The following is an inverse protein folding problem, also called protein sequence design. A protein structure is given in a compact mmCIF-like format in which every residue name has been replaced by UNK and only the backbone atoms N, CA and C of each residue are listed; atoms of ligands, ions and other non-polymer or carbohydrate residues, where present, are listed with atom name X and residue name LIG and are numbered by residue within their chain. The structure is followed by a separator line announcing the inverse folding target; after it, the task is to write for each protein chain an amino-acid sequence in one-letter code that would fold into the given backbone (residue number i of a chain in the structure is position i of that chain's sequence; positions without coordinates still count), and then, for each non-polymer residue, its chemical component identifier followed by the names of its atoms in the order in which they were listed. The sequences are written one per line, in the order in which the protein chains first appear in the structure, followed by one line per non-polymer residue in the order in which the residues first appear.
data_IF_379823866682
#
_entry.id   IF_379823866682
#
_cell.length_a   1.000
_cell.length_b   1.000
_cell.length_c   1.000
_cell.angle_alpha   90.00
_cell.angle_beta   90.00
_cell.angle_gamma   90.00
#
_symmetry.space_group_name_H-M   'P 1'
#
loop_
_entity.id
_entity.type
_entity.pdbx_description
1 polymer ?
2 non-polymer ?
3 water ?
#
# COMPACT_ATOMS: atom_id res chain seq x y z
N UNK A 4 23.28 10.55 2.21
CA UNK A 4 22.71 10.27 3.52
C UNK A 4 21.21 10.49 3.53
N UNK A 5 20.55 9.73 4.37
CA UNK A 5 19.11 9.75 4.58
C UNK A 5 18.69 10.71 5.71
N UNK A 6 19.65 11.28 6.47
CA UNK A 6 19.32 12.22 7.55
C UNK A 6 19.14 13.58 6.91
N UNK A 7 17.99 14.22 7.15
CA UNK A 7 17.70 15.56 6.63
C UNK A 7 17.71 16.51 7.84
N UNK A 8 18.53 17.53 7.79
CA UNK A 8 18.60 18.48 8.89
C UNK A 8 17.30 19.33 8.93
N UNK A 9 16.83 19.80 10.11
CA UNK A 9 15.63 20.66 10.13
C UNK A 9 15.75 21.91 9.25
N UNK A 10 16.96 22.45 9.13
CA UNK A 10 17.21 23.67 8.34
C UNK A 10 17.02 23.43 6.84
N UNK A 11 16.92 22.15 6.43
CA UNK A 11 16.76 21.79 5.02
C UNK A 11 15.30 21.58 4.64
N UNK A 12 14.34 21.79 5.59
CA UNK A 12 12.91 21.60 5.31
C UNK A 12 12.12 22.83 5.68
N UNK A 13 11.15 23.17 4.84
CA UNK A 13 10.24 24.27 5.12
C UNK A 13 8.84 23.77 4.92
N UNK A 14 7.97 23.99 5.91
CA UNK A 14 6.56 23.60 5.82
C UNK A 14 5.81 24.75 5.17
N UNK A 15 5.00 24.45 4.15
CA UNK A 15 4.29 25.50 3.46
C UNK A 15 2.79 25.46 3.77
N UNK A 16 2.21 24.27 3.74
CA UNK A 16 0.78 24.09 3.92
C UNK A 16 0.49 22.80 4.66
N UNK A 17 -0.53 22.82 5.51
CA UNK A 17 -1.02 21.62 6.17
C UNK A 17 -1.89 20.92 5.14
N UNK A 18 -1.57 19.67 4.88
CA UNK A 18 -2.30 18.84 3.93
C UNK A 18 -3.45 18.18 4.71
N UNK A 19 -3.14 17.63 5.88
CA UNK A 19 -4.15 17.01 6.74
C UNK A 19 -3.57 16.32 7.95
N UNK A 20 -4.44 15.62 8.69
CA UNK A 20 -4.05 14.89 9.88
C UNK A 20 -4.10 13.40 9.56
N UNK A 21 -2.95 12.75 9.56
CA UNK A 21 -2.80 11.32 9.28
C UNK A 21 -2.99 10.47 10.53
N UNK A 22 -2.60 9.18 10.43
CA UNK A 22 -2.71 8.22 11.56
C UNK A 22 -1.68 8.52 12.65
N UNK A 23 -0.43 8.82 12.26
CA UNK A 23 0.65 9.07 13.21
C UNK A 23 0.92 10.54 13.52
N UNK A 24 0.19 11.45 12.88
CA UNK A 24 0.39 12.88 13.10
C UNK A 24 0.01 13.71 11.89
N UNK A 25 0.58 14.90 11.78
CA UNK A 25 0.27 15.81 10.66
C UNK A 25 1.00 15.45 9.39
N UNK A 26 0.47 15.94 8.27
CA UNK A 26 1.10 15.80 6.96
C UNK A 26 1.12 17.21 6.38
N UNK A 27 2.30 17.66 5.96
CA UNK A 27 2.43 18.98 5.35
C UNK A 27 2.99 18.87 3.96
N UNK A 28 2.66 19.87 3.15
CA UNK A 28 3.31 20.09 1.87
C UNK A 28 4.48 21.00 2.26
N UNK A 29 5.66 20.71 1.73
CA UNK A 29 6.80 21.56 2.02
C UNK A 29 7.85 21.48 0.94
N UNK A 30 8.98 22.14 1.19
CA UNK A 30 10.12 22.08 0.27
C UNK A 30 11.33 21.51 1.00
N UNK A 31 12.15 20.79 0.24
CA UNK A 31 13.38 20.20 0.72
C UNK A 31 14.50 20.93 -0.03
N UNK A 32 15.35 21.64 0.74
CA UNK A 32 16.45 22.48 0.21
C UNK A 32 17.22 21.87 -0.95
N UNK A 33 17.29 22.60 -2.09
CA UNK A 33 17.99 22.23 -3.34
C UNK A 33 17.52 20.93 -3.95
N UNK A 34 16.34 20.42 -3.53
CA UNK A 34 15.90 19.12 -3.98
C UNK A 34 14.57 19.08 -4.67
N UNK A 35 13.46 19.33 -3.94
CA UNK A 35 12.13 19.25 -4.54
C UNK A 35 11.06 19.63 -3.53
N UNK A 36 9.84 19.74 -4.04
CA UNK A 36 8.63 19.84 -3.23
C UNK A 36 8.41 18.44 -2.65
N UNK A 37 7.97 18.35 -1.38
CA UNK A 37 7.81 17.11 -0.66
C UNK A 37 6.55 17.06 0.20
N UNK A 38 6.16 15.83 0.60
CA UNK A 38 5.13 15.61 1.61
C UNK A 38 5.90 15.24 2.87
N UNK A 39 5.59 15.90 3.99
CA UNK A 39 6.36 15.64 5.22
C UNK A 39 5.37 15.12 6.22
N UNK A 40 5.65 13.92 6.77
CA UNK A 40 4.77 13.28 7.74
C UNK A 40 5.44 13.35 9.11
N UNK A 41 4.80 14.04 10.06
CA UNK A 41 5.26 14.17 11.44
C UNK A 41 4.72 12.97 12.20
N UNK A 42 5.62 12.23 12.89
CA UNK A 42 5.26 10.98 13.58
C UNK A 42 5.24 11.17 15.08
N UNK A 43 4.07 10.97 15.68
CA UNK A 43 3.87 11.08 17.12
C UNK A 43 4.83 10.14 17.85
N UNK A 44 5.47 10.65 18.91
CA UNK A 44 6.36 9.81 19.74
C UNK A 44 5.56 8.60 20.26
N UNK A 45 6.14 7.42 20.13
CA UNK A 45 5.48 6.20 20.59
C UNK A 45 4.71 5.45 19.52
N UNK A 46 4.47 6.08 18.34
CA UNK A 46 3.70 5.40 17.28
C UNK A 46 4.53 4.34 16.56
N UNK A 47 5.85 4.58 16.45
CA UNK A 47 6.71 3.63 15.74
C UNK A 47 8.02 3.38 16.46
N UNK A 48 8.65 2.24 16.14
CA UNK A 48 9.96 1.95 16.68
C UNK A 48 10.96 2.68 15.76
N UNK A 49 11.28 3.91 16.13
CA UNK A 49 12.17 4.76 15.33
C UNK A 49 13.59 4.21 15.22
N UNK A 50 14.12 3.60 16.31
CA UNK A 50 15.47 3.04 16.30
C UNK A 50 15.56 1.86 15.32
N UNK A 51 14.53 1.02 15.31
CA UNK A 51 14.48 -0.14 14.39
C UNK A 51 14.44 0.37 12.95
N UNK A 52 13.62 1.38 12.71
CA UNK A 52 13.45 1.93 11.39
C UNK A 52 14.74 2.52 10.82
N UNK A 53 15.37 3.43 11.58
CA UNK A 53 16.60 4.04 11.08
C UNK A 53 17.74 3.04 10.78
N UNK A 54 17.73 1.86 11.43
CA UNK A 54 18.72 0.79 11.15
C UNK A 54 18.67 0.25 9.72
N UNK A 55 17.50 0.34 9.07
CA UNK A 55 17.30 -0.17 7.73
C UNK A 55 17.42 0.93 6.69
N UNK A 56 17.62 2.20 7.12
CA UNK A 56 17.62 3.33 6.18
C UNK A 56 18.71 3.27 5.12
N UNK A 57 19.95 2.93 5.48
CA UNK A 57 21.04 2.92 4.48
C UNK A 57 20.76 1.89 3.35
N UNK A 58 20.17 0.75 3.71
CA UNK A 58 19.81 -0.27 2.73
C UNK A 58 18.56 0.13 1.93
N UNK A 59 17.49 0.54 2.62
CA UNK A 59 16.21 0.89 2.00
C UNK A 59 16.26 2.12 1.10
N UNK A 60 17.20 3.05 1.34
CA UNK A 60 17.30 4.27 0.51
C UNK A 60 17.70 3.95 -0.93
N UNK A 61 18.21 2.73 -1.17
CA UNK A 61 18.65 2.29 -2.50
C UNK A 61 17.48 1.92 -3.43
N UNK A 62 16.30 1.58 -2.85
CA UNK A 62 15.09 1.20 -3.60
C UNK A 62 14.58 2.42 -4.32
N UNK A 63 14.37 2.30 -5.62
CA UNK A 63 13.91 3.41 -6.46
C UNK A 63 13.21 2.81 -7.67
N UNK A 64 11.97 3.22 -7.90
CA UNK A 64 11.21 2.73 -9.04
C UNK A 64 10.13 3.73 -9.40
N UNK A 65 9.80 3.93 -10.69
CA UNK A 65 8.74 4.93 -10.99
C UNK A 65 7.37 4.67 -10.38
N UNK A 66 7.08 3.41 -9.92
CA UNK A 66 5.78 3.12 -9.36
C UNK A 66 5.85 2.90 -7.85
N UNK A 67 6.95 3.41 -7.20
CA UNK A 67 7.05 3.36 -5.75
C UNK A 67 7.22 4.82 -5.31
N UNK A 68 6.44 5.22 -4.30
CA UNK A 68 6.61 6.56 -3.71
C UNK A 68 8.00 6.59 -3.02
N UNK A 69 8.84 7.59 -3.37
CA UNK A 69 10.17 7.63 -2.74
C UNK A 69 10.11 8.30 -1.35
N UNK A 70 10.68 7.62 -0.34
CA UNK A 70 10.86 8.16 1.00
C UNK A 70 12.33 8.62 0.99
N UNK A 71 12.53 9.94 0.90
CA UNK A 71 13.84 10.55 0.74
C UNK A 71 14.72 10.51 1.94
N UNK A 72 14.12 10.67 3.11
CA UNK A 72 14.91 10.76 4.32
C UNK A 72 14.11 11.04 5.55
N UNK A 73 14.82 11.20 6.68
CA UNK A 73 14.18 11.39 7.97
C UNK A 73 14.80 12.59 8.64
N UNK A 74 13.95 13.44 9.24
CA UNK A 74 14.42 14.57 10.03
C UNK A 74 14.23 14.15 11.48
N UNK A 75 15.32 13.95 12.21
CA UNK A 75 15.21 13.38 13.56
C UNK A 75 15.96 14.12 14.65
N UNK A 76 16.38 15.39 14.40
CA UNK A 76 17.11 16.19 15.40
C UNK A 76 16.41 16.21 16.75
N UNK A 77 15.09 16.41 16.73
CA UNK A 77 14.28 16.34 17.95
C UNK A 77 12.91 15.75 17.62
N UNK A 78 12.22 15.25 18.65
CA UNK A 78 10.91 14.68 18.50
C UNK A 78 9.85 15.79 18.41
N UNK A 79 8.74 15.56 17.68
CA UNK A 79 8.44 14.36 16.87
C UNK A 79 9.24 14.35 15.56
N UNK A 80 9.72 13.17 15.18
CA UNK A 80 10.47 13.07 13.91
C UNK A 80 9.57 13.26 12.68
N UNK A 81 10.18 13.55 11.52
CA UNK A 81 9.49 13.75 10.24
C UNK A 81 10.01 12.78 9.19
N UNK A 82 9.11 12.19 8.38
CA UNK A 82 9.51 11.36 7.23
C UNK A 82 9.22 12.23 5.99
N UNK A 83 10.14 12.30 5.06
CA UNK A 83 10.06 13.22 3.91
C UNK A 83 9.88 12.37 2.66
N UNK A 84 8.72 12.53 2.00
CA UNK A 84 8.39 11.75 0.82
C UNK A 84 8.24 12.61 -0.42
N UNK A 85 8.28 11.94 -1.59
CA UNK A 85 7.92 12.49 -2.87
C UNK A 85 6.44 12.95 -2.72
N UNK A 86 6.09 14.16 -3.24
CA UNK A 86 4.72 14.65 -3.13
C UNK A 86 3.84 14.04 -4.23
N UNK A 87 2.71 13.48 -3.81
CA UNK A 87 1.75 12.79 -4.68
C UNK A 87 0.49 13.67 -4.70
N UNK A 88 0.36 14.45 -5.74
CA UNK A 88 -0.66 15.50 -5.86
C UNK A 88 -2.11 15.14 -5.66
N UNK A 89 -2.49 13.90 -6.05
CA UNK A 89 -3.90 13.51 -5.91
C UNK A 89 -4.26 12.67 -4.70
N UNK A 90 -3.30 12.48 -3.79
CA UNK A 90 -3.56 11.77 -2.55
C UNK A 90 -3.77 10.28 -2.64
N UNK A 91 -4.42 9.70 -1.62
CA UNK A 91 -4.57 8.24 -1.61
C UNK A 91 -5.55 7.72 -2.63
N UNK A 92 -5.21 6.54 -3.16
CA UNK A 92 -6.02 5.89 -4.17
C UNK A 92 -7.44 5.60 -3.72
N UNK A 93 -7.62 5.12 -2.48
CA UNK A 93 -8.97 4.82 -1.99
C UNK A 93 -9.90 6.05 -2.08
N UNK A 94 -9.43 7.23 -1.61
CA UNK A 94 -10.26 8.45 -1.68
C UNK A 94 -10.44 8.92 -3.12
N UNK A 95 -9.42 8.78 -3.95
CA UNK A 95 -9.43 9.17 -5.35
C UNK A 95 -10.50 8.37 -6.13
N UNK A 96 -10.58 7.07 -5.87
CA UNK A 96 -11.59 6.22 -6.51
C UNK A 96 -13.00 6.66 -6.09
N UNK A 97 -13.21 6.84 -4.76
CA UNK A 97 -14.51 7.19 -4.19
C UNK A 97 -15.00 8.53 -4.69
N UNK A 98 -14.11 9.54 -4.76
CA UNK A 98 -14.52 10.88 -5.20
C UNK A 98 -14.80 10.96 -6.70
N UNK A 99 -14.15 10.11 -7.53
CA UNK A 99 -14.30 10.14 -8.98
C UNK A 99 -15.20 9.00 -9.52
N UNK A 100 -15.89 8.28 -8.62
CA UNK A 100 -16.77 7.15 -8.94
C UNK A 100 -17.75 7.51 -10.07
N UNK A 101 -17.82 6.66 -11.09
CA UNK A 101 -18.66 6.88 -12.26
C UNK A 101 -17.95 7.55 -13.42
N UNK A 102 -16.69 8.02 -13.21
CA UNK A 102 -15.93 8.72 -14.23
C UNK A 102 -14.77 7.92 -14.79
N UNK A 103 -14.59 6.66 -14.31
CA UNK A 103 -13.49 5.84 -14.74
C UNK A 103 -13.82 4.88 -15.86
N UNK A 104 -13.01 4.90 -16.92
CA UNK A 104 -13.11 3.90 -17.99
C UNK A 104 -12.50 2.61 -17.42
N UNK A 105 -12.96 1.44 -17.90
CA UNK A 105 -12.43 0.16 -17.41
C UNK A 105 -10.95 0.04 -17.70
N UNK A 106 -10.47 0.62 -18.83
CA UNK A 106 -9.04 0.62 -19.18
C UNK A 106 -8.19 1.39 -18.17
N UNK A 107 -8.73 2.48 -17.62
CA UNK A 107 -8.03 3.31 -16.65
C UNK A 107 -7.90 2.51 -15.35
N UNK A 108 -8.98 1.83 -14.95
CA UNK A 108 -8.94 1.01 -13.74
C UNK A 108 -7.90 -0.11 -13.89
N UNK A 109 -7.88 -0.80 -15.07
CA UNK A 109 -6.87 -1.83 -15.33
C UNK A 109 -5.45 -1.19 -15.30
N UNK A 110 -5.28 0.00 -15.89
CA UNK A 110 -3.98 0.69 -15.82
C UNK A 110 -3.48 0.98 -14.40
N UNK A 111 -4.42 1.31 -13.48
CA UNK A 111 -4.08 1.59 -12.09
C UNK A 111 -3.55 0.28 -11.47
N UNK A 112 -4.22 -0.85 -11.77
CA UNK A 112 -3.78 -2.13 -11.23
C UNK A 112 -2.41 -2.47 -11.77
N UNK A 113 -2.16 -2.19 -13.07
CA UNK A 113 -0.87 -2.45 -13.71
C UNK A 113 0.24 -1.61 -13.07
N UNK A 114 -0.03 -0.35 -12.72
CA UNK A 114 1.00 0.48 -12.05
C UNK A 114 1.37 -0.17 -10.71
N UNK A 115 0.37 -0.54 -9.91
CA UNK A 115 0.63 -1.16 -8.61
C UNK A 115 1.39 -2.47 -8.82
N UNK A 116 0.95 -3.28 -9.79
CA UNK A 116 1.61 -4.56 -10.03
C UNK A 116 3.05 -4.40 -10.42
N UNK A 117 3.37 -3.36 -11.20
CA UNK A 117 4.75 -3.11 -11.62
C UNK A 117 5.62 -2.74 -10.39
N UNK A 118 5.10 -1.86 -9.51
CA UNK A 118 5.80 -1.49 -8.28
C UNK A 118 6.01 -2.70 -7.39
N UNK A 119 4.99 -3.54 -7.30
CA UNK A 119 5.09 -4.76 -6.49
C UNK A 119 6.05 -5.80 -7.09
N UNK A 120 6.11 -5.90 -8.45
CA UNK A 120 7.07 -6.81 -9.06
C UNK A 120 8.49 -6.35 -8.76
N UNK A 121 8.72 -5.02 -8.65
CA UNK A 121 10.03 -4.53 -8.26
C UNK A 121 10.37 -4.91 -6.79
N UNK A 122 9.40 -4.77 -5.91
CA UNK A 122 9.59 -5.11 -4.48
C UNK A 122 9.80 -6.61 -4.32
N UNK A 123 9.04 -7.41 -5.07
CA UNK A 123 9.20 -8.85 -5.03
C UNK A 123 10.65 -9.23 -5.46
N UNK A 124 11.16 -8.63 -6.56
CA UNK A 124 12.53 -8.90 -7.04
C UNK A 124 13.55 -8.49 -5.98
N UNK A 125 13.27 -7.37 -5.27
CA UNK A 125 14.14 -6.80 -4.23
C UNK A 125 14.03 -7.56 -2.91
N UNK A 126 13.09 -8.53 -2.83
CA UNK A 126 12.78 -9.32 -1.65
C UNK A 126 12.30 -8.44 -0.49
N UNK A 127 11.48 -7.45 -0.83
CA UNK A 127 10.87 -6.55 0.14
C UNK A 127 9.38 -6.91 0.18
N UNK A 128 8.89 -7.27 1.38
CA UNK A 128 7.48 -7.60 1.57
C UNK A 128 6.71 -6.37 2.07
N UNK A 129 5.60 -6.05 1.41
CA UNK A 129 4.81 -4.89 1.80
C UNK A 129 4.14 -5.10 3.16
N UNK A 130 3.37 -6.19 3.30
CA UNK A 130 2.66 -6.64 4.52
C UNK A 130 1.28 -6.03 4.70
N UNK A 131 1.02 -4.86 4.10
CA UNK A 131 -0.30 -4.26 4.25
C UNK A 131 -0.70 -3.50 3.00
N UNK A 132 -0.58 -4.16 1.83
CA UNK A 132 -0.92 -3.53 0.57
C UNK A 132 -2.43 -3.35 0.46
N UNK A 133 -2.85 -2.11 0.20
CA UNK A 133 -4.26 -1.75 0.10
C UNK A 133 -4.39 -0.46 -0.66
N UNK A 134 -5.59 -0.16 -1.18
CA UNK A 134 -5.75 1.09 -1.94
C UNK A 134 -5.40 2.33 -1.08
N UNK A 135 -5.66 2.26 0.23
CA UNK A 135 -5.36 3.36 1.18
C UNK A 135 -3.87 3.67 1.27
N UNK A 136 -2.98 2.71 0.90
CA UNK A 136 -1.52 2.86 0.92
C UNK A 136 -0.94 3.17 -0.46
N UNK A 137 -1.77 3.30 -1.49
CA UNK A 137 -1.28 3.65 -2.82
C UNK A 137 -1.60 5.08 -3.03
N UNK A 138 -0.72 5.79 -3.74
CA UNK A 138 -0.91 7.22 -3.97
C UNK A 138 -1.00 7.56 -5.44
N UNK A 139 -1.72 8.64 -5.74
CA UNK A 139 -2.02 9.08 -7.09
C UNK A 139 -1.23 10.37 -7.38
N UNK A 140 -0.45 10.32 -8.45
CA UNK A 140 0.42 11.43 -8.80
C UNK A 140 0.07 12.11 -10.09
N UNK A 141 1.10 12.72 -10.72
CA UNK A 141 0.96 13.41 -11.99
C UNK A 141 0.51 12.47 -13.08
N UNK A 142 -0.52 12.92 -13.81
CA UNK A 142 -1.19 12.21 -14.88
C UNK A 142 -1.80 10.89 -14.44
N UNK A 143 -2.28 10.85 -13.17
CA UNK A 143 -2.98 9.73 -12.58
C UNK A 143 -2.12 8.45 -12.44
N UNK A 144 -0.78 8.60 -12.36
CA UNK A 144 0.10 7.44 -12.12
C UNK A 144 -0.18 6.97 -10.68
N UNK A 145 -0.23 5.65 -10.47
CA UNK A 145 -0.40 5.10 -9.15
C UNK A 145 0.96 4.59 -8.68
N UNK A 146 1.30 4.92 -7.41
CA UNK A 146 2.57 4.42 -6.86
C UNK A 146 2.29 3.77 -5.51
N UNK A 147 3.09 2.73 -5.18
CA UNK A 147 2.92 2.02 -3.92
C UNK A 147 3.71 2.77 -2.83
N UNK A 148 3.17 2.79 -1.61
CA UNK A 148 3.83 3.44 -0.49
C UNK A 148 3.65 2.62 0.78
N UNK A 149 4.43 2.93 1.82
CA UNK A 149 4.31 2.32 3.15
C UNK A 149 4.68 0.86 3.26
N UNK A 150 5.43 0.35 2.30
CA UNK A 150 5.84 -1.05 2.32
C UNK A 150 6.75 -1.29 3.51
N UNK A 151 6.46 -2.38 4.20
CA UNK A 151 7.23 -2.81 5.36
C UNK A 151 6.98 -2.06 6.66
N UNK A 152 6.15 -0.99 6.62
CA UNK A 152 5.92 -0.14 7.81
C UNK A 152 5.30 -0.81 9.01
N UNK A 153 4.50 -1.87 8.79
CA UNK A 153 3.89 -2.57 9.93
C UNK A 153 4.91 -3.30 10.81
N UNK A 154 6.17 -3.43 10.35
CA UNK A 154 7.19 -4.06 11.19
C UNK A 154 7.67 -3.06 12.24
N UNK A 155 7.31 -1.75 12.11
CA UNK A 155 7.75 -0.70 13.04
C UNK A 155 6.62 -0.10 13.85
N UNK A 156 5.36 -0.33 13.46
CA UNK A 156 4.16 0.20 14.13
C UNK A 156 4.10 -0.39 15.52
N UNK A 157 3.91 0.45 16.54
CA UNK A 157 3.88 -0.05 17.91
C UNK A 157 2.51 -0.43 18.52
N UNK A 158 1.46 -0.35 17.72
CA UNK A 158 0.11 -0.71 18.16
C UNK A 158 -0.12 -2.20 17.91
N UNK A 159 -0.03 -3.02 18.97
CA UNK A 159 -0.23 -4.48 18.93
C UNK A 159 -1.60 -4.88 18.43
N UNK A 160 -2.59 -4.02 18.60
CA UNK A 160 -3.95 -4.38 18.14
C UNK A 160 -4.03 -4.31 16.62
N UNK A 161 -3.06 -3.64 15.97
CA UNK A 161 -3.02 -3.56 14.51
C UNK A 161 -2.08 -4.61 13.92
N UNK A 162 -0.93 -4.83 14.54
CA UNK A 162 0.08 -5.72 13.96
C UNK A 162 -0.05 -7.18 14.27
N UNK A 163 -0.73 -7.55 15.38
CA UNK A 163 -0.89 -8.95 15.75
C UNK A 163 -2.12 -9.50 15.05
N UNK A 164 -1.99 -10.72 14.47
CA UNK A 164 -3.09 -11.40 13.77
C UNK A 164 -4.31 -11.60 14.68
N UNK A 165 -4.10 -11.62 16.02
CA UNK A 165 -5.14 -11.77 17.03
C UNK A 165 -5.63 -10.41 17.58
N UNK A 166 -5.09 -9.31 17.03
CA UNK A 166 -5.44 -7.94 17.42
C UNK A 166 -6.81 -7.51 16.93
N UNK A 167 -7.49 -6.65 17.70
CA UNK A 167 -8.84 -6.16 17.38
C UNK A 167 -8.87 -5.24 16.16
N UNK A 168 -7.72 -4.65 15.77
CA UNK A 168 -7.62 -3.74 14.62
C UNK A 168 -6.85 -4.40 13.45
N UNK A 169 -6.56 -5.71 13.54
CA UNK A 169 -5.80 -6.34 12.47
C UNK A 169 -6.43 -6.17 11.07
N UNK A 170 -5.67 -5.72 10.04
CA UNK A 170 -6.26 -5.49 8.70
C UNK A 170 -6.54 -6.80 7.94
N UNK A 171 -7.42 -7.62 8.58
CA UNK A 171 -7.78 -8.94 8.08
C UNK A 171 -8.39 -8.91 6.65
N UNK A 172 -9.07 -7.81 6.24
CA UNK A 172 -9.71 -7.74 4.93
C UNK A 172 -8.71 -7.92 3.76
N UNK A 173 -7.41 -7.62 3.98
CA UNK A 173 -6.37 -7.74 2.94
C UNK A 173 -5.44 -8.88 3.22
N UNK A 174 -5.68 -9.65 4.30
CA UNK A 174 -4.75 -10.71 4.74
C UNK A 174 -5.04 -12.07 4.13
N UNK A 175 -3.99 -12.73 3.64
CA UNK A 175 -4.14 -14.12 3.16
C UNK A 175 -4.35 -15.03 4.42
N UNK A 176 -4.81 -16.28 4.23
CA UNK A 176 -5.02 -17.16 5.38
C UNK A 176 -3.76 -17.42 6.21
N UNK A 177 -2.59 -17.52 5.56
CA UNK A 177 -1.37 -17.78 6.33
C UNK A 177 -0.92 -16.56 7.09
N UNK A 178 -1.33 -15.35 6.63
CA UNK A 178 -1.06 -14.13 7.39
C UNK A 178 -2.04 -14.04 8.58
N UNK A 179 -3.37 -14.19 8.33
CA UNK A 179 -4.30 -14.08 9.45
C UNK A 179 -4.17 -15.21 10.46
N UNK A 180 -3.58 -16.34 10.05
CA UNK A 180 -3.41 -17.47 10.98
C UNK A 180 -2.05 -17.48 11.68
N UNK A 181 -0.98 -17.11 10.95
CA UNK A 181 0.38 -17.28 11.48
C UNK A 181 1.32 -16.12 11.28
N UNK A 182 0.82 -15.01 10.72
CA UNK A 182 1.69 -13.87 10.35
C UNK A 182 2.83 -14.35 9.44
N UNK A 183 2.52 -15.30 8.52
CA UNK A 183 3.51 -15.85 7.61
C UNK A 183 3.52 -14.95 6.36
N UNK A 184 4.28 -13.86 6.43
CA UNK A 184 4.35 -12.88 5.32
C UNK A 184 5.34 -13.30 4.26
N UNK A 185 4.97 -13.05 2.98
CA UNK A 185 5.82 -13.36 1.84
C UNK A 185 5.34 -12.50 0.66
N UNK A 186 6.06 -12.54 -0.48
CA UNK A 186 5.50 -11.83 -1.64
C UNK A 186 4.17 -12.50 -2.05
N UNK A 187 3.96 -13.81 -1.73
CA UNK A 187 2.68 -14.46 -2.08
C UNK A 187 1.57 -13.99 -1.21
N UNK A 188 1.88 -13.59 0.06
CA UNK A 188 0.79 -12.99 0.85
C UNK A 188 0.49 -11.58 0.32
N UNK A 189 1.51 -10.84 -0.18
CA UNK A 189 1.22 -9.54 -0.83
C UNK A 189 0.37 -9.75 -2.11
N UNK A 190 0.54 -10.89 -2.83
CA UNK A 190 -0.29 -11.16 -4.03
C UNK A 190 -1.75 -11.25 -3.60
N UNK A 191 -2.02 -11.97 -2.48
CA UNK A 191 -3.42 -12.01 -2.01
C UNK A 191 -3.94 -10.55 -1.76
N UNK A 192 -3.17 -9.72 -1.07
CA UNK A 192 -3.57 -8.35 -0.79
C UNK A 192 -3.81 -7.58 -2.11
N UNK A 193 -2.97 -7.82 -3.09
CA UNK A 193 -3.08 -7.18 -4.39
C UNK A 193 -4.41 -7.57 -5.07
N UNK A 194 -4.84 -8.83 -4.93
CA UNK A 194 -6.14 -9.20 -5.45
C UNK A 194 -7.23 -8.38 -4.82
N UNK A 195 -7.16 -8.18 -3.47
CA UNK A 195 -8.16 -7.36 -2.78
C UNK A 195 -8.05 -5.89 -3.31
N UNK A 196 -6.81 -5.36 -3.46
CA UNK A 196 -6.60 -4.04 -4.03
C UNK A 196 -7.27 -3.95 -5.44
N UNK A 197 -7.12 -4.98 -6.30
CA UNK A 197 -7.76 -4.99 -7.63
C UNK A 197 -9.27 -4.84 -7.47
N UNK A 198 -9.85 -5.57 -6.47
CA UNK A 198 -11.27 -5.50 -6.21
C UNK A 198 -11.66 -4.06 -5.79
N UNK A 199 -10.86 -3.44 -4.92
CA UNK A 199 -11.11 -2.05 -4.48
C UNK A 199 -11.09 -1.13 -5.70
N UNK A 200 -10.13 -1.31 -6.61
CA UNK A 200 -10.01 -0.48 -7.82
C UNK A 200 -11.22 -0.65 -8.72
N UNK A 201 -11.54 -1.91 -9.09
CA UNK A 201 -12.67 -2.16 -9.98
C UNK A 201 -14.04 -1.86 -9.38
N UNK A 202 -14.13 -1.79 -8.02
CA UNK A 202 -15.36 -1.41 -7.32
C UNK A 202 -15.39 0.08 -7.06
N UNK A 203 -14.40 0.83 -7.59
CA UNK A 203 -14.29 2.28 -7.45
C UNK A 203 -14.30 2.71 -5.97
N UNK A 204 -13.47 2.02 -5.18
CA UNK A 204 -13.26 2.37 -3.78
C UNK A 204 -14.20 1.83 -2.73
N UNK A 205 -14.98 0.78 -3.04
CA UNK A 205 -15.84 0.17 -2.03
C UNK A 205 -14.97 -0.55 -1.00
N UNK A 206 -15.49 -0.68 0.22
CA UNK A 206 -14.78 -1.37 1.31
C UNK A 206 -15.00 -2.87 1.12
N UNK A 207 -13.94 -3.69 1.04
CA UNK A 207 -14.17 -5.14 0.94
C UNK A 207 -14.75 -5.71 2.25
N UNK A 208 -15.70 -6.64 2.12
CA UNK A 208 -16.37 -7.33 3.23
C UNK A 208 -16.93 -6.33 4.28
N UNK A 209 -17.55 -5.25 3.80
CA UNK A 209 -18.12 -4.19 4.65
C UNK A 209 -19.19 -4.73 5.61
N UNK A 210 -19.90 -5.80 5.18
CA UNK A 210 -20.97 -6.43 5.94
C UNK A 210 -20.48 -7.59 6.83
N UNK A 211 -19.16 -7.64 7.14
CA UNK A 211 -18.57 -8.69 7.96
C UNK A 211 -17.61 -8.17 9.05
N UNK A 212 -17.63 -8.82 10.23
CA UNK A 212 -16.67 -8.56 11.30
C UNK A 212 -15.38 -9.30 10.90
N UNK A 213 -14.28 -9.05 11.61
CA UNK A 213 -13.01 -9.72 11.34
C UNK A 213 -13.11 -11.23 11.43
N UNK A 214 -13.76 -11.74 12.49
CA UNK A 214 -13.92 -13.18 12.65
C UNK A 214 -14.79 -13.76 11.54
N UNK A 215 -15.76 -12.97 11.05
CA UNK A 215 -16.64 -13.42 9.95
C UNK A 215 -15.87 -13.51 8.63
N UNK A 216 -14.95 -12.58 8.38
CA UNK A 216 -14.08 -12.60 7.18
C UNK A 216 -13.23 -13.87 7.26
N UNK A 217 -12.60 -14.15 8.43
CA UNK A 217 -11.77 -15.35 8.63
C UNK A 217 -12.59 -16.61 8.34
N UNK A 218 -13.81 -16.71 8.93
CA UNK A 218 -14.68 -17.87 8.68
C UNK A 218 -15.07 -17.99 7.20
N UNK A 219 -15.47 -16.87 6.56
CA UNK A 219 -15.87 -16.86 5.14
C UNK A 219 -14.75 -17.31 4.22
N UNK A 220 -13.57 -16.68 4.38
CA UNK A 220 -12.41 -17.04 3.56
C UNK A 220 -12.00 -18.51 3.74
N UNK A 221 -12.00 -18.98 5.00
CA UNK A 221 -11.58 -20.33 5.28
C UNK A 221 -12.55 -21.38 4.77
N UNK A 222 -13.82 -21.00 4.55
CA UNK A 222 -14.83 -21.87 3.98
C UNK A 222 -14.96 -21.71 2.44
N UNK A 223 -14.04 -20.95 1.82
CA UNK A 223 -13.99 -20.80 0.37
C UNK A 223 -14.72 -19.64 -0.24
N UNK A 224 -15.38 -18.79 0.59
CA UNK A 224 -16.06 -17.63 0.06
C UNK A 224 -15.08 -16.55 -0.38
N UNK A 225 -15.44 -15.82 -1.44
CA UNK A 225 -14.58 -14.77 -1.97
C UNK A 225 -15.40 -13.55 -2.32
N UNK A 226 -14.71 -12.41 -2.49
CA UNK A 226 -15.38 -11.18 -2.94
C UNK A 226 -16.04 -11.39 -4.31
N UNK A 227 -17.24 -10.82 -4.47
CA UNK A 227 -18.01 -10.95 -5.73
C UNK A 227 -17.34 -10.12 -6.84
N UNK A 228 -17.70 -10.42 -8.08
CA UNK A 228 -17.12 -9.70 -9.21
C UNK A 228 -17.69 -8.29 -9.34
N UNK A 229 -16.83 -7.24 -9.29
CA UNK A 229 -17.34 -5.87 -9.50
C UNK A 229 -17.84 -5.75 -10.94
N UNK A 230 -18.90 -4.96 -11.13
CA UNK A 230 -19.52 -4.71 -12.42
C UNK A 230 -18.47 -4.34 -13.51
N UNK A 231 -17.48 -3.51 -13.16
CA UNK A 231 -16.47 -3.00 -14.09
C UNK A 231 -15.35 -3.97 -14.42
N UNK A 232 -15.23 -5.09 -13.66
CA UNK A 232 -14.19 -6.07 -13.92
C UNK A 232 -14.71 -7.08 -14.95
N UNK A 233 -13.91 -7.34 -15.98
CA UNK A 233 -14.27 -8.35 -16.97
C UNK A 233 -14.11 -9.73 -16.32
N UNK A 234 -14.69 -10.77 -16.94
CA UNK A 234 -14.49 -12.08 -16.38
C UNK A 234 -13.00 -12.48 -16.33
N UNK A 235 -12.20 -12.03 -17.32
CA UNK A 235 -10.74 -12.32 -17.35
C UNK A 235 -10.03 -11.63 -16.17
N UNK A 236 -10.41 -10.37 -15.88
CA UNK A 236 -9.86 -9.65 -14.73
C UNK A 236 -10.26 -10.34 -13.41
N UNK A 237 -11.53 -10.72 -13.28
CA UNK A 237 -11.97 -11.39 -12.06
C UNK A 237 -11.25 -12.73 -11.89
N UNK A 238 -11.00 -13.45 -13.00
CA UNK A 238 -10.25 -14.72 -12.92
C UNK A 238 -8.89 -14.46 -12.25
N UNK A 239 -8.18 -13.42 -12.68
CA UNK A 239 -6.87 -13.05 -12.10
C UNK A 239 -7.01 -12.72 -10.60
N UNK A 240 -8.05 -11.96 -10.20
CA UNK A 240 -8.32 -11.68 -8.79
C UNK A 240 -8.42 -12.98 -8.02
N UNK A 241 -9.18 -13.97 -8.57
CA UNK A 241 -9.35 -15.24 -7.88
C UNK A 241 -8.06 -16.03 -7.77
N UNK A 242 -7.15 -15.87 -8.77
CA UNK A 242 -5.84 -16.54 -8.67
C UNK A 242 -5.07 -15.96 -7.49
N UNK A 243 -5.22 -14.66 -7.25
CA UNK A 243 -4.56 -14.03 -6.10
C UNK A 243 -5.07 -14.57 -4.75
N UNK A 244 -6.32 -15.04 -4.74
CA UNK A 244 -6.99 -15.52 -3.53
C UNK A 244 -7.00 -17.03 -3.40
N UNK A 245 -6.07 -17.72 -4.01
CA UNK A 245 -5.95 -19.15 -3.78
C UNK A 245 -5.48 -19.39 -2.37
N UNK A 246 -6.09 -20.38 -1.72
CA UNK A 246 -5.74 -20.67 -0.34
C UNK A 246 -4.25 -20.95 -0.10
N UNK A 247 -3.63 -21.75 -0.96
CA UNK A 247 -2.22 -22.10 -0.83
C UNK A 247 -1.37 -21.01 -1.49
N UNK A 248 -0.42 -20.41 -0.73
CA UNK A 248 0.44 -19.38 -1.36
C UNK A 248 1.17 -19.91 -2.58
N UNK A 249 1.62 -21.18 -2.55
CA UNK A 249 2.35 -21.75 -3.68
C UNK A 249 1.52 -21.79 -4.98
N UNK A 250 0.18 -21.75 -4.88
CA UNK A 250 -0.70 -21.79 -6.06
C UNK A 250 -1.00 -20.40 -6.62
N UNK A 251 -0.61 -19.34 -5.86
CA UNK A 251 -0.85 -17.99 -6.36
C UNK A 251 0.26 -17.61 -7.34
N UNK A 252 -0.05 -16.75 -8.35
CA UNK A 252 1.04 -16.28 -9.24
C UNK A 252 1.98 -15.33 -8.53
N UNK A 253 3.23 -15.30 -8.94
CA UNK A 253 4.18 -14.29 -8.49
C UNK A 253 3.78 -12.94 -9.16
N UNK A 254 4.20 -11.81 -8.58
CA UNK A 254 3.89 -10.53 -9.23
C UNK A 254 4.48 -10.48 -10.64
N UNK A 255 5.66 -11.11 -10.87
CA UNK A 255 6.26 -11.12 -12.23
C UNK A 255 5.32 -11.78 -13.24
N UNK A 256 4.62 -12.84 -12.80
CA UNK A 256 3.66 -13.58 -13.67
C UNK A 256 2.39 -12.71 -13.84
N UNK A 257 1.86 -12.15 -12.72
CA UNK A 257 0.67 -11.26 -12.80
C UNK A 257 0.92 -10.10 -13.74
N UNK A 258 2.12 -9.47 -13.65
CA UNK A 258 2.41 -8.32 -14.50
C UNK A 258 2.29 -8.70 -15.98
N UNK A 259 2.82 -9.87 -16.37
CA UNK A 259 2.75 -10.31 -17.76
C UNK A 259 1.29 -10.63 -18.14
N UNK A 260 0.54 -11.28 -17.23
CA UNK A 260 -0.85 -11.65 -17.52
C UNK A 260 -1.76 -10.43 -17.66
N UNK A 261 -1.61 -9.45 -16.76
CA UNK A 261 -2.46 -8.26 -16.79
C UNK A 261 -2.07 -7.38 -17.98
N UNK A 262 -0.76 -7.31 -18.32
CA UNK A 262 -0.36 -6.49 -19.49
C UNK A 262 -0.90 -7.09 -20.78
N UNK A 263 -0.89 -8.45 -20.90
CA UNK A 263 -1.48 -9.08 -22.09
C UNK A 263 -2.96 -8.73 -22.19
N UNK A 264 -3.68 -8.77 -21.04
CA UNK A 264 -5.11 -8.40 -20.98
C UNK A 264 -5.30 -6.94 -21.44
N UNK A 265 -4.48 -6.01 -20.93
CA UNK A 265 -4.57 -4.59 -21.26
C UNK A 265 -4.30 -4.29 -22.73
N UNK A 266 -3.15 -4.76 -23.24
CA UNK A 266 -2.61 -4.54 -24.60
C UNK A 266 -3.25 -5.43 -25.67
X LIG B 1 -1.66 13.27 0.36
X LIG B 1 -2.05 12.16 1.01
X LIG B 1 -0.92 11.46 1.20
X LIG B 1 0.20 12.12 0.66
X LIG B 1 -0.31 13.27 0.11
X LIG B 1 1.53 11.69 0.66
X LIG B 1 2.42 12.10 -0.32
X LIG B 1 3.53 11.28 -0.35
X LIG B 1 2.24 13.05 -1.08
X LIG B 1 -0.95 10.18 1.89
X LIG B 1 -2.21 9.72 2.16
X LIG B 1 0.09 9.58 2.16
X LIG B 1 -2.56 14.28 -0.04
X LIG B 1 -2.35 14.83 -1.30
X LIG B 1 -3.17 15.83 -1.77
X LIG B 1 -4.19 16.31 -0.97
X LIG B 1 -3.59 14.74 0.77
X LIG B 1 -4.39 15.77 0.29
X LIG B 1 -5.43 16.27 1.05
X LIG B 1 -5.67 15.75 2.32
X LIG B 1 -4.88 14.73 2.80
X LIG B 1 -3.85 14.22 2.02
X LIG B 1 -5.19 14.33 4.09
X LIG B 1 -4.60 13.08 4.49
X LIG B 1 -3.35 13.36 5.29
X LIG B 1 -5.61 12.44 5.42
X LIG C 1 10.91 2.34 2.83
X LIG C 1 11.83 2.70 1.92
X LIG C 1 11.18 3.47 1.04
X LIG C 1 9.82 3.61 1.40
X LIG C 1 9.68 2.87 2.57
X LIG C 1 8.87 4.34 0.67
X LIG C 1 7.58 4.52 1.11
X LIG C 1 6.86 5.29 0.25
X LIG C 1 7.10 4.05 2.14
X LIG C 1 11.83 4.05 -0.10
X LIG C 1 13.14 3.69 -0.27
X LIG C 1 11.21 4.77 -0.87
X LIG C 1 11.27 1.59 3.98
X LIG C 1 10.60 0.40 4.20
X LIG C 1 10.90 -0.36 5.31
X LIG C 1 11.87 0.10 6.20
X LIG C 1 12.22 2.06 4.88
X LIG C 1 12.52 1.29 6.00
X LIG C 1 13.46 1.73 6.90
X LIG C 1 14.11 2.93 6.71
X LIG C 1 13.82 3.70 5.59
X LIG C 1 12.88 3.26 4.68
X LIG C 1 14.54 4.88 5.47
X LIG C 1 14.27 5.70 4.30
X LIG C 1 14.89 7.06 4.62
X LIG C 1 15.01 5.18 3.09
#
# INVERSE_FOLDING_TARGET
GSGKWVIDPSELTFVQEIGSGQFGLVHLGYWLNKDKVAIKTIREGAMSEEDFIEEAEVMMKLSHPKLVQLYGVCLEQAPICLVFEFMEHGCLSDYLRTQRGLFAAETLLGMCLDVCEGMAYLEEACVIHRDLAARNCLVGENQVIKVSDFGMTRFVLDDQYTSSTGTKFPVKWASPEVFSFSRYSSKSDVWSFGVLMWEVFSEGKIPYENRSNSEVVEDISTGFRLYKPRLASTHVYQIMNHCWRERPEDRPAFSRLLRQLAEIAESGL
QWS N1 N2 C3 C4 C5 N6 C7 N8 O9 C10 N11 O12 C13 C14 C15 C16 C17 C18 C19 C20 C21 C22 O23 C24 C25 C26
QWS N1 N2 C3 C4 C5 N6 C7 N8 O9 C10 N11 O12 C13 C14 C15 C16 C17 C18 C19 C20 C21 C22 O23 C24 C25 C26
#
